data_IF_223337565921
#
_entry.id   IF_223337565921
#
_cell.length_a   1.000
_cell.length_b   1.000
_cell.length_c   1.000
_cell.angle_alpha   90.00
_cell.angle_beta   90.00
_cell.angle_gamma   90.00
#
_symmetry.space_group_name_H-M   'P 1'
#
loop_
_entity.id
_entity.type
_entity.pdbx_description
1 polymer ?
#
# COMPACT_ATOMS: atom_id res chain seq x y z
N UNK A 1 -32.55 -19.34 55.98
CA UNK A 1 -32.54 -20.29 54.69
C UNK A 1 -32.17 -19.84 53.24
N UNK A 2 -32.82 -19.28 52.85
CA UNK A 2 -33.21 -18.69 51.72
C UNK A 2 -31.80 -17.74 51.31
N UNK A 3 -31.07 -17.20 52.06
CA UNK A 3 -29.70 -16.70 51.78
C UNK A 3 -28.65 -17.89 51.40
N UNK A 4 -28.72 -18.66 52.10
CA UNK A 4 -27.50 -19.58 52.26
C UNK A 4 -27.91 -20.40 50.49
N UNK A 5 -29.06 -20.43 50.30
CA UNK A 5 -29.10 -21.13 48.80
C UNK A 5 -28.53 -20.18 47.93
N UNK A 6 -29.15 -18.80 47.85
CA UNK A 6 -28.79 -18.28 46.74
C UNK A 6 -26.91 -17.84 46.39
N UNK A 7 -26.22 -17.64 47.71
CA UNK A 7 -25.00 -17.66 47.96
C UNK A 7 -24.22 -19.09 47.47
N UNK A 8 -24.73 -20.30 47.81
CA UNK A 8 -24.61 -21.71 47.01
C UNK A 8 -24.35 -21.49 45.85
N UNK A 9 -25.80 -21.26 45.18
CA UNK A 9 -26.18 -21.34 43.38
C UNK A 9 -25.06 -20.54 43.01
N UNK A 10 -24.70 -19.29 43.39
CA UNK A 10 -23.69 -18.20 43.19
C UNK A 10 -22.55 -18.59 42.91
N UNK A 11 -21.95 -19.64 44.14
CA UNK A 11 -20.72 -19.85 43.99
C UNK A 11 -20.56 -21.39 43.03
N UNK A 12 -21.33 -21.86 42.65
CA UNK A 12 -21.40 -22.95 41.95
C UNK A 12 -21.50 -22.75 40.23
N UNK A 13 -22.28 -21.34 39.90
CA UNK A 13 -22.31 -20.72 38.95
C UNK A 13 -21.17 -20.20 38.53
N UNK A 14 -20.40 -19.74 39.50
CA UNK A 14 -18.94 -18.92 39.31
C UNK A 14 -17.71 -19.91 39.22
N UNK A 15 -17.96 -21.03 39.77
CA UNK A 15 -17.33 -22.46 39.30
C UNK A 15 -17.07 -22.82 38.18
N UNK A 16 -18.46 -22.83 37.51
CA UNK A 16 -18.51 -23.52 36.27
C UNK A 16 -18.39 -22.50 34.86
N UNK A 17 -18.63 -21.10 35.59
CA UNK A 17 -17.98 -19.89 34.55
C UNK A 17 -16.24 -20.20 34.44
N UNK A 18 -15.60 -20.66 35.53
CA UNK A 18 -14.44 -19.92 35.71
C UNK A 18 -13.65 -21.84 35.46
N UNK A 19 -14.22 -22.62 35.65
CA UNK A 19 -13.82 -24.12 34.54
C UNK A 19 -14.16 -24.03 33.05
N UNK A 20 -14.93 -23.63 32.58
CA UNK A 20 -15.51 -22.98 31.14
C UNK A 20 -14.21 -22.54 30.17
N UNK A 21 -14.16 -21.55 31.39
CA UNK A 21 -13.24 -20.46 31.10
C UNK A 21 -11.64 -20.85 30.62
N UNK A 22 -11.22 -21.86 31.60
CA UNK A 22 -10.00 -22.18 31.99
C UNK A 22 -9.88 -23.44 30.59
N UNK A 23 -11.35 -24.25 30.07
CA UNK A 23 -10.96 -25.46 29.27
C UNK A 23 -10.88 -24.72 28.18
N UNK A 24 -11.71 -23.64 28.00
CA UNK A 24 -11.80 -22.65 26.64
C UNK A 24 -10.15 -22.39 26.35
N UNK A 25 -9.41 -21.91 27.41
CA UNK A 25 -8.13 -21.59 27.42
C UNK A 25 -7.34 -22.78 27.54
N UNK A 26 -7.48 -23.60 27.81
CA UNK A 26 -6.40 -24.45 27.46
C UNK A 26 -6.75 -25.50 25.89
N UNK A 27 -8.01 -25.23 25.62
CA UNK A 27 -8.12 -25.51 24.05
C UNK A 27 -7.22 -24.53 23.06
N UNK A 28 -7.39 -22.95 23.66
CA UNK A 28 -7.27 -22.88 22.27
C UNK A 28 -5.22 -22.75 22.39
N UNK A 29 -4.80 -23.02 23.75
CA UNK A 29 -3.29 -23.38 24.00
C UNK A 29 -2.66 -24.46 23.39
N UNK A 30 -3.65 -25.35 23.43
CA UNK A 30 -3.77 -26.94 22.65
C UNK A 30 -3.44 -26.43 21.05
N UNK A 31 -4.38 -25.68 20.69
CA UNK A 31 -4.21 -25.33 19.04
C UNK A 31 -3.46 -24.61 18.63
N UNK A 32 -3.23 -23.46 19.33
CA UNK A 32 -1.67 -23.17 18.88
C UNK A 32 -0.15 -23.93 18.69
N UNK A 33 -0.15 -24.49 20.12
CA UNK A 33 0.75 -25.28 19.79
C UNK A 33 0.54 -26.44 18.47
N UNK A 34 -0.62 -26.93 18.19
CA UNK A 34 -0.39 -27.87 17.64
C UNK A 34 -0.06 -26.88 15.51
N UNK A 35 -0.48 -26.09 15.52
CA UNK A 35 -0.59 -25.13 14.37
C UNK A 35 1.25 -24.57 14.41
N UNK A 36 1.39 -24.38 15.16
CA UNK A 36 3.18 -24.08 15.23
C UNK A 36 3.40 -25.08 15.43
N UNK A 37 3.62 -26.68 15.35
CA UNK A 37 4.19 -28.07 15.53
C UNK A 37 4.14 -27.96 13.34
N UNK A 38 2.59 -27.86 13.21
CA UNK A 38 2.53 -28.01 11.86
C UNK A 38 3.53 -26.94 10.98
N UNK A 39 3.51 -25.84 11.53
CA UNK A 39 4.21 -24.67 10.45
C UNK A 39 5.92 -24.91 10.68
N UNK A 40 6.09 -25.78 11.72
CA UNK A 40 7.46 -25.92 12.09
C UNK A 40 7.84 -27.15 10.60
N UNK A 41 6.98 -28.28 11.00
CA UNK A 41 7.39 -29.05 9.82
C UNK A 41 7.25 -29.15 8.31
N UNK A 42 6.30 -28.16 8.24
CA UNK A 42 5.61 -27.56 6.24
C UNK A 42 7.43 -26.67 6.37
N UNK A 43 7.85 -25.96 7.20
CA UNK A 43 8.79 -25.35 6.72
C UNK A 43 10.25 -26.30 6.56
N UNK A 44 10.66 -26.92 7.59
CA UNK A 44 11.21 -28.46 7.36
C UNK A 44 11.15 -28.65 5.98
N UNK A 45 9.99 -29.03 5.56
CA UNK A 45 9.79 -29.78 3.99
C UNK A 45 9.51 -29.02 2.68
N UNK A 46 10.37 -27.68 3.40
CA UNK A 46 10.30 -26.90 2.14
C UNK A 46 8.59 -25.90 1.39
N UNK A 47 7.97 -26.29 2.77
CA UNK A 47 6.45 -25.70 1.87
C UNK A 47 5.96 -24.32 3.28
N UNK A 48 7.18 -23.28 1.97
CA UNK A 48 7.20 -21.87 3.17
C UNK A 48 5.71 -21.14 2.92
N UNK A 49 5.12 -21.03 1.93
CA UNK A 49 3.89 -20.32 2.50
C UNK A 49 2.79 -20.60 2.67
N UNK A 50 2.84 -22.16 2.89
CA UNK A 50 2.06 -22.70 4.00
C UNK A 50 2.38 -22.31 5.98
N UNK A 51 3.87 -22.18 5.96
CA UNK A 51 4.38 -22.32 6.91
C UNK A 51 4.12 -20.97 7.42
N UNK A 52 4.50 -19.70 6.46
CA UNK A 52 3.91 -18.39 6.89
C UNK A 52 3.46 -18.12 7.12
N UNK A 53 1.79 -18.49 6.62
CA UNK A 53 0.52 -18.30 7.04
C UNK A 53 -0.03 -18.67 8.69
N UNK A 54 0.59 -19.79 8.62
CA UNK A 54 0.58 -20.43 9.83
C UNK A 54 0.92 -19.85 11.23
N UNK A 55 2.64 -19.13 11.21
CA UNK A 55 3.24 -18.69 11.68
C UNK A 55 3.06 -16.87 12.23
N UNK A 56 2.49 -16.66 11.12
CA UNK A 56 1.98 -15.06 10.97
C UNK A 56 0.63 -14.90 11.95
N UNK A 57 -0.39 -16.30 11.37
CA UNK A 57 -1.74 -16.25 12.06
C UNK A 57 -1.68 -16.54 13.34
N UNK A 58 -0.38 -17.03 14.06
CA UNK A 58 -0.27 -17.46 15.41
C UNK A 58 0.75 -16.13 16.12
N UNK A 59 1.03 -15.18 15.27
CA UNK A 59 1.44 -13.49 16.18
C UNK A 59 3.04 -13.71 16.95
N UNK A 60 2.24 -13.37 18.63
CA UNK A 60 3.20 -13.35 19.50
C UNK A 60 3.18 -14.94 20.42
N UNK A 61 2.69 -16.28 19.83
CA UNK A 61 2.88 -17.53 20.31
C UNK A 61 4.13 -17.80 19.89
N UNK A 62 5.38 -17.61 21.00
CA UNK A 62 7.21 -18.21 21.05
C UNK A 62 7.83 -17.22 20.47
N UNK A 63 7.83 -18.00 19.42
CA UNK A 63 9.24 -17.61 18.01
C UNK A 63 8.58 -17.70 17.09
N UNK A 64 7.38 -17.33 16.59
CA UNK A 64 6.05 -17.18 15.23
C UNK A 64 6.79 -16.55 14.55
N UNK A 65 6.37 -15.12 15.26
CA UNK A 65 6.72 -13.75 14.70
C UNK A 65 8.63 -13.43 13.90
N UNK A 66 9.23 -14.34 14.87
CA UNK A 66 10.74 -14.51 14.03
C UNK A 66 10.78 -14.82 13.35
N UNK A 67 9.85 -16.39 13.28
CA UNK A 67 9.81 -17.59 11.77
C UNK A 67 9.54 -16.89 10.53
N UNK A 68 7.92 -16.38 11.24
CA UNK A 68 7.20 -15.52 9.40
C UNK A 68 8.29 -14.51 9.09
N UNK A 69 9.13 -13.79 9.96
CA UNK A 69 9.72 -12.57 9.90
C UNK A 69 11.19 -13.32 8.41
N UNK A 70 11.23 -14.46 9.15
CA UNK A 70 12.47 -14.85 8.38
C UNK A 70 12.25 -15.73 7.26
N UNK A 71 11.06 -16.36 7.05
CA UNK A 71 10.67 -16.51 5.63
C UNK A 71 10.49 -15.87 4.83
N UNK A 72 9.54 -14.04 5.45
CA UNK A 72 9.44 -13.48 4.34
C UNK A 72 10.99 -12.01 3.94
N UNK A 73 11.55 -12.09 5.02
CA UNK A 73 13.29 -12.15 4.53
C UNK A 73 13.57 -12.82 3.36
N UNK A 74 13.54 -14.35 3.13
CA UNK A 74 13.84 -15.17 2.11
C UNK A 74 13.04 -14.95 0.83
N UNK A 75 11.75 -14.83 1.02
CA UNK A 75 11.00 -14.46 -0.03
C UNK A 75 9.92 -13.27 0.47
N UNK A 76 10.19 -12.06 0.33
CA UNK A 76 9.47 -11.13 0.00
C UNK A 76 8.38 -11.37 -0.44
N UNK A 77 7.97 -11.48 -1.29
CA UNK A 77 6.23 -11.81 -2.05
C UNK A 77 5.60 -12.78 -0.97
N UNK A 78 6.16 -13.24 0.24
CA UNK A 78 5.38 -14.51 0.80
C UNK A 78 3.94 -13.46 1.25
N UNK A 79 4.47 -12.39 2.22
CA UNK A 79 3.44 -11.88 3.00
C UNK A 79 1.82 -11.57 1.89
N UNK A 80 2.28 -11.21 0.51
CA UNK A 80 1.10 -10.59 -0.41
C UNK A 80 0.84 -11.81 -1.33
N UNK A 81 0.99 -12.86 -1.07
CA UNK A 81 0.66 -13.83 -2.15
C UNK A 81 -0.61 -14.18 -2.47
N UNK A 82 -1.51 -13.99 -1.15
CA UNK A 82 -3.16 -14.00 -0.65
C UNK A 82 -3.86 -12.38 -1.40
N UNK A 83 -2.83 -11.74 -1.28
CA UNK A 83 -4.00 -10.73 -1.82
C UNK A 83 -4.63 -10.43 -2.49
N UNK A 84 -5.86 -9.83 -2.80
CA UNK A 84 -6.89 -9.47 -4.06
C UNK A 84 -6.83 -8.29 -3.77
N UNK A 85 -7.85 -7.99 -5.13
CA UNK A 85 -8.36 -6.60 -5.57
C UNK A 85 -9.02 -5.73 -4.57
N UNK A 86 -8.74 -4.63 -3.81
CA UNK A 86 -9.66 -4.37 -2.78
C UNK A 86 -9.48 -4.41 -1.32
N UNK A 87 -8.26 -5.28 -1.42
CA UNK A 87 -7.46 -5.50 -0.06
C UNK A 87 -6.73 -3.98 0.33
N UNK A 88 -6.45 -3.92 1.34
CA UNK A 88 -5.05 -2.83 2.07
C UNK A 88 -4.27 -3.40 2.64
N UNK A 89 -3.28 -3.62 2.05
CA UNK A 89 -2.01 -4.23 2.49
C UNK A 89 -0.56 -2.92 2.83
N UNK A 90 0.07 -3.25 4.06
CA UNK A 90 1.49 -2.46 4.35
C UNK A 90 2.91 -3.15 3.35
N UNK A 91 3.41 -2.16 2.89
CA UNK A 91 4.17 -2.94 2.41
C UNK A 91 5.13 -1.45 1.81
N UNK A 92 6.94 -1.42 2.58
CA UNK A 92 7.75 -0.18 2.69
C UNK A 92 7.23 0.32 3.86
N UNK A 93 7.54 1.16 4.11
CA UNK A 93 7.94 2.85 5.27
C UNK A 93 8.43 3.76 4.80
N UNK A 94 7.78 5.08 4.95
CA UNK A 94 8.19 6.42 4.46
C UNK A 94 7.36 6.95 5.71
N UNK A 95 8.20 8.53 5.85
CA UNK A 95 7.73 9.29 7.13
C UNK A 95 6.56 10.53 6.22
N UNK A 96 5.52 10.01 6.99
CA UNK A 96 4.58 10.37 7.06
C UNK A 96 4.05 11.55 8.47
N UNK A 97 4.06 11.41 9.33
CA UNK A 97 4.16 12.17 10.74
C UNK A 97 4.52 13.11 11.05
N UNK A 98 5.92 13.44 9.95
CA UNK A 98 6.43 14.87 10.35
C UNK A 98 7.59 14.90 11.29
N UNK A 99 7.53 13.81 12.01
CA UNK A 99 8.50 13.29 13.75
C UNK A 99 9.59 12.26 12.77
N UNK A 100 10.71 12.88 12.00
CA UNK A 100 12.33 12.05 11.44
C UNK A 100 12.93 11.37 13.01
N UNK A 101 12.13 12.07 14.47
CA UNK A 101 13.07 11.03 14.86
C UNK A 101 12.32 10.01 15.70
N UNK A 102 11.09 9.42 15.04
CA UNK A 102 11.05 8.07 15.04
C UNK A 102 11.08 6.86 14.14
N UNK A 103 10.85 7.83 12.66
CA UNK A 103 11.46 7.36 11.90
C UNK A 103 10.20 6.83 10.68
N UNK A 104 10.40 6.19 9.81
CA UNK A 104 9.31 6.20 8.69
C UNK A 104 8.46 5.04 9.00
N UNK A 105 7.10 5.53 8.52
CA UNK A 105 6.11 5.03 8.93
C UNK A 105 5.23 3.57 7.91
N UNK A 106 4.95 2.94 8.52
CA UNK A 106 4.38 1.46 7.10
C UNK A 106 3.63 2.40 6.52
N UNK A 107 3.71 2.25 4.96
CA UNK A 107 3.17 2.60 3.93
C UNK A 107 1.38 1.53 3.47
N UNK A 108 0.40 2.49 4.03
CA UNK A 108 -0.62 1.39 3.42
C UNK A 108 -0.90 1.67 1.98
N UNK A 109 -1.30 0.77 1.29
CA UNK A 109 -1.54 0.53 0.02
C UNK A 109 -3.14 -0.49 -0.33
N UNK A 110 -3.87 0.53 -1.30
CA UNK A 110 -4.76 -0.23 -1.87
C UNK A 110 -3.92 -0.98 -3.15
N UNK A 111 -5.11 -1.92 -3.67
CA UNK A 111 -4.69 -3.54 -3.98
C UNK A 111 -5.93 -2.91 -5.24
N UNK A 112 -5.72 -2.01 -6.62
CA UNK A 112 -6.01 -1.81 -7.33
C UNK A 112 -6.71 -2.80 -8.70
N UNK A 113 -5.68 -3.58 -8.59
CA UNK A 113 -5.56 -4.48 -9.43
C UNK A 113 -5.41 -5.74 -8.92
N UNK A 114 -5.21 -7.09 -9.21
CA UNK A 114 -4.30 -8.16 -9.49
C UNK A 114 -4.47 -9.31 -11.10
N UNK A 115 -3.44 -8.86 -11.32
CA UNK A 115 -3.47 -9.49 -12.94
C UNK A 115 -2.22 -11.11 -12.93
N UNK A 116 -2.81 -11.89 -12.61
CA UNK A 116 -2.09 -13.18 -12.74
C UNK A 116 -1.59 -13.17 -10.93
N UNK A 117 -0.10 -13.31 -10.98
CA UNK A 117 0.56 -12.81 -9.70
C UNK A 117 1.34 -11.59 -9.36
N UNK A 118 0.71 -10.68 -10.05
CA UNK A 118 1.22 -9.05 -10.19
C UNK A 118 0.00 -8.39 -9.05
N UNK A 119 -0.02 -7.23 -8.61
CA UNK A 119 -0.68 -6.44 -7.71
C UNK A 119 -0.03 -5.53 -8.40
N UNK A 120 -1.77 -4.69 -8.62
CA UNK A 120 -1.35 -3.12 -9.09
C UNK A 120 -1.50 -2.40 -7.44
N UNK A 121 -0.45 -1.65 -6.98
CA UNK A 121 -0.70 -0.64 -5.42
C UNK A 121 -0.94 0.97 -5.96
N UNK A 122 -1.52 1.39 -5.20
CA UNK A 122 -1.34 2.69 -5.29
C UNK A 122 -1.74 2.80 -3.48
N UNK A 123 -0.73 4.20 -2.97
CA UNK A 123 -0.88 4.48 -1.85
C UNK A 123 -1.92 5.22 -1.29
N UNK A 124 -2.49 4.97 0.20
CA UNK A 124 -3.48 5.23 0.61
C UNK A 124 -3.63 6.39 0.81
N UNK A 125 -2.90 7.45 1.01
CA UNK A 125 -2.43 8.69 1.14
C UNK A 125 -1.50 9.39 0.04
N UNK A 126 -1.54 10.34 0.35
CA UNK A 126 -0.61 11.50 -0.68
C UNK A 126 0.76 11.28 0.89
N UNK A 127 1.62 11.05 0.06
CA UNK A 127 2.68 10.41 1.01
C UNK A 127 3.65 11.75 1.19
N UNK A 128 3.43 12.60 -0.28
CA UNK A 128 4.86 13.89 0.04
C UNK A 128 4.02 15.17 -1.50
N UNK A 129 4.00 16.26 -0.70
CA UNK A 129 3.88 17.41 -1.21
C UNK A 129 4.64 17.68 -2.38
N UNK A 130 4.74 17.80 -3.53
CA UNK A 130 5.83 17.85 -4.55
C UNK A 130 5.41 18.57 -5.77
N UNK A 131 6.16 19.49 -6.83
CA UNK A 131 5.88 19.56 -7.69
C UNK A 131 5.97 18.53 -9.20
N UNK A 132 5.52 18.45 -10.01
CA UNK A 132 5.57 18.04 -11.27
C UNK A 132 7.14 18.31 -11.53
N UNK A 133 7.66 19.32 -12.05
CA UNK A 133 8.80 19.85 -12.08
C UNK A 133 8.86 21.09 -11.75
N UNK A 134 10.21 21.96 -11.66
CA UNK A 134 10.72 22.99 -10.90
C UNK A 134 10.67 24.05 -11.88
N UNK A 135 10.77 24.04 -13.03
CA UNK A 135 11.18 25.20 -13.87
C UNK A 135 9.44 26.04 -14.76
N UNK A 136 9.44 27.19 -13.97
CA UNK A 136 7.99 27.84 -14.06
C UNK A 136 7.66 27.48 -16.06
N UNK A 137 6.63 27.27 -16.32
CA UNK A 137 6.03 27.18 -17.40
C UNK A 137 7.02 26.39 -18.35
N UNK A 138 7.95 25.17 -17.71
CA UNK A 138 8.62 24.61 -19.07
C UNK A 138 8.09 23.37 -19.89
N UNK A 139 7.76 23.44 -21.03
CA UNK A 139 7.46 22.15 -21.70
C UNK A 139 8.10 20.64 -21.12
N UNK A 140 7.08 19.90 -20.67
CA UNK A 140 7.75 18.74 -19.92
C UNK A 140 7.01 17.91 -20.16
N UNK A 141 7.29 16.64 -20.27
CA UNK A 141 6.93 15.18 -19.92
C UNK A 141 7.19 14.11 -18.60
N UNK A 142 6.17 13.14 -18.87
CA UNK A 142 6.31 12.18 -17.90
C UNK A 142 8.29 12.14 -17.79
N UNK A 143 8.66 11.50 -18.74
CA UNK A 143 10.03 11.05 -19.04
C UNK A 143 11.23 12.01 -18.36
N UNK A 144 10.43 13.01 -18.95
CA UNK A 144 11.87 14.32 -18.08
C UNK A 144 11.21 14.89 -16.95
N UNK A 145 10.23 14.41 -16.23
CA UNK A 145 9.80 15.07 -15.15
C UNK A 145 10.80 15.23 -13.88
N UNK A 146 10.90 15.45 -12.89
CA UNK A 146 11.67 15.93 -11.77
C UNK A 146 10.99 15.31 -10.83
N UNK A 147 9.48 15.29 -10.98
CA UNK A 147 8.83 13.94 -9.91
C UNK A 147 8.89 12.38 -10.33
N UNK A 148 9.43 11.92 -11.63
CA UNK A 148 9.79 10.92 -11.99
C UNK A 148 10.89 10.26 -11.64
N UNK A 149 12.04 10.43 -11.92
CA UNK A 149 13.15 10.80 -11.15
C UNK A 149 13.04 10.67 -9.56
N UNK A 150 12.45 12.07 -9.06
CA UNK A 150 12.17 11.29 -7.31
C UNK A 150 11.34 10.33 -6.92
N UNK A 151 10.26 9.72 -7.85
CA UNK A 151 9.80 8.27 -7.59
C UNK A 151 10.93 7.03 -7.52
N UNK A 152 11.83 7.15 -8.85
CA UNK A 152 12.43 6.15 -9.25
C UNK A 152 13.68 6.31 -8.29
N UNK A 153 14.05 6.98 -7.82
CA UNK A 153 15.48 6.99 -7.17
C UNK A 153 15.03 7.66 -5.50
N UNK A 154 15.12 8.89 -5.26
CA UNK A 154 14.80 8.88 -3.77
C UNK A 154 14.29 7.97 -2.85
N UNK A 155 12.53 8.40 -3.49
CA UNK A 155 11.95 8.01 -2.77
C UNK A 155 11.37 6.52 -2.95
N UNK A 156 11.81 5.59 -4.06
CA UNK A 156 12.29 3.89 -3.86
C UNK A 156 13.43 3.84 -3.16
N UNK A 157 14.43 4.44 -2.84
CA UNK A 157 15.53 4.07 -1.69
C UNK A 157 15.34 4.45 -0.19
N UNK A 158 14.18 5.51 -0.14
CA UNK A 158 13.98 5.77 1.04
C UNK A 158 12.54 4.60 1.57
N UNK A 159 11.99 4.42 0.53
CA UNK A 159 10.25 3.98 0.83
C UNK A 159 10.94 2.18 1.19
N UNK A 160 11.57 1.48 0.32
CA UNK A 160 11.81 0.20 0.12
C UNK A 160 13.29 -0.48 0.95
N UNK A 161 13.15 -1.25 1.47
CA UNK A 161 13.93 -1.98 1.55
C UNK A 161 14.76 -2.85 0.79
N UNK A 162 16.38 -2.51 0.15
CA UNK A 162 17.01 -3.65 -0.69
C UNK A 162 16.01 -5.26 -1.11
N UNK A 163 15.77 -5.69 -0.18
CA UNK A 163 14.79 -6.87 -0.30
C UNK A 163 13.18 -6.98 -1.20
N UNK A 164 12.39 -5.52 -0.31
CA UNK A 164 11.17 -5.35 -1.15
C UNK A 164 11.39 -4.87 -2.24
N UNK A 165 12.39 -4.42 -2.85
CA UNK A 165 12.55 -3.72 -4.17
C UNK A 165 13.00 -4.71 -5.08
N UNK A 166 13.54 -5.96 -4.52
CA UNK A 166 13.16 -6.71 -5.65
C UNK A 166 12.34 -7.36 -6.35
N UNK A 167 10.86 -7.40 -5.71
CA UNK A 167 9.33 -7.31 -5.95
C UNK A 167 9.03 -6.67 -6.18
N UNK A 168 9.31 -5.51 -6.53
CA UNK A 168 9.31 -4.01 -7.12
C UNK A 168 9.23 -4.26 -8.90
N UNK A 169 7.75 -4.55 -9.59
CA UNK A 169 8.99 -4.39 -10.67
C UNK A 169 8.94 -3.31 -11.36
N UNK A 170 9.74 -3.27 -12.62
CA UNK A 170 10.22 -2.49 -13.88
C UNK A 170 9.03 -2.77 -14.77
N UNK A 171 8.42 -1.33 -14.75
CA UNK A 171 7.19 -1.79 -15.74
C UNK A 171 7.33 -0.95 -16.58
N UNK A 172 6.70 -1.09 -17.69
CA UNK A 172 6.69 -0.57 -19.56
C UNK A 172 5.40 0.21 -19.49
N UNK A 173 5.28 1.66 -19.10
CA UNK A 173 3.85 2.80 -19.10
C UNK A 173 4.41 3.26 -20.38
N UNK A 174 2.82 3.51 -21.15
CA UNK A 174 2.10 4.73 -22.02
C UNK A 174 2.02 5.76 -21.51
N UNK A 175 2.85 6.59 -22.30
CA UNK A 175 2.98 7.81 -22.09
C UNK A 175 2.15 8.70 -23.29
N UNK A 176 0.65 8.30 -23.41
CA UNK A 176 -0.28 9.14 -24.72
C UNK A 176 -0.36 10.06 -24.23
N UNK A 177 -0.37 10.46 -25.67
CA UNK A 177 -1.03 12.08 -25.52
C UNK A 177 -2.21 12.70 -24.81
N UNK A 178 -2.17 14.12 -24.40
CA UNK A 178 -3.71 14.23 -24.31
C UNK A 178 -5.03 14.13 -25.04
N UNK A 179 -5.36 13.61 -24.71
CA UNK A 179 -6.78 13.18 -25.50
C UNK A 179 -7.54 13.75 -26.10
N UNK A 180 -7.95 15.15 -25.89
CA UNK A 180 -8.81 16.19 -26.40
C UNK A 180 -7.70 17.23 -27.22
N UNK A 181 -6.42 18.03 -26.70
CA UNK A 181 -5.71 18.48 -27.65
C UNK A 181 -4.17 18.46 -28.11
N UNK A 182 -4.13 16.25 -27.51
CA UNK A 182 -2.91 16.01 -27.99
C UNK A 182 -1.53 16.68 -27.60
N UNK A 183 -1.67 17.43 -26.56
CA UNK A 183 -0.32 17.45 -25.78
C UNK A 183 0.50 16.51 -25.59
N UNK A 184 1.85 16.25 -25.98
CA UNK A 184 2.71 15.24 -26.12
C UNK A 184 2.65 14.61 -24.48
N UNK A 185 2.33 13.43 -24.61
CA UNK A 185 3.30 12.51 -23.29
C UNK A 185 4.12 12.14 -23.27
N UNK A 186 5.05 12.44 -24.14
CA UNK A 186 6.67 11.99 -24.58
C UNK A 186 6.22 10.25 -24.97
N UNK A 187 7.76 10.19 -24.60
CA UNK A 187 8.32 8.45 -25.20
C UNK A 187 7.76 7.31 -23.52
N UNK A 188 7.20 6.50 -24.06
CA UNK A 188 7.33 5.69 -22.77
C UNK A 188 8.16 5.15 -22.26
N UNK A 189 7.88 5.01 -20.90
CA UNK A 189 9.40 5.26 -19.89
C UNK A 189 9.42 3.45 -19.01
N UNK A 190 10.24 2.98 -18.84
CA UNK A 190 10.36 2.09 -17.74
C UNK A 190 10.26 2.56 -16.03
N UNK A 191 9.29 1.95 -15.53
CA UNK A 191 9.14 2.76 -14.32
C UNK A 191 8.86 1.28 -13.07
N UNK A 192 9.84 1.99 -11.52
CA UNK A 192 8.82 1.19 -10.94
C UNK A 192 8.40 1.32 -10.02
N UNK A 193 8.40 2.51 -10.06
CA UNK A 193 7.05 3.74 -8.83
C UNK A 193 6.70 4.57 -9.92
N UNK A 194 5.34 5.05 -10.07
CA UNK A 194 4.86 6.02 -11.08
C UNK A 194 3.26 7.05 -10.51
N UNK A 195 3.08 7.67 -11.14
CA UNK A 195 1.80 7.87 -11.20
C UNK A 195 0.81 7.76 -11.98
N UNK A 196 -0.48 7.39 -11.31
CA UNK A 196 -1.16 6.45 -12.36
C UNK A 196 -1.37 7.49 -13.49
N UNK A 197 -1.74 7.07 -14.69
CA UNK A 197 -1.75 7.88 -16.16
C UNK A 197 -3.46 8.13 -15.34
N UNK A 198 -4.16 8.95 -16.80
CA UNK A 198 -5.57 9.08 -16.77
C UNK A 198 -6.65 8.34 -17.23
N UNK A 199 -5.69 7.69 -18.16
CA UNK A 199 -6.47 6.44 -18.28
C UNK A 199 -6.78 5.39 -17.60
N UNK A 200 -5.79 5.25 -16.69
CA UNK A 200 -5.76 4.32 -15.56
C UNK A 200 -7.06 5.15 -14.50
N UNK A 201 -6.60 6.64 -14.11
CA UNK A 201 -7.37 6.88 -13.69
C UNK A 201 -8.98 6.40 -13.67
N UNK A 202 -9.21 6.72 -15.21
CA UNK A 202 -10.61 6.60 -15.54
C UNK A 202 -10.78 5.58 -15.38
N UNK A 203 -10.03 4.22 -15.51
CA UNK A 203 -10.62 2.75 -15.29
C UNK A 203 -10.37 2.52 -14.12
N UNK A 204 -9.85 3.02 -12.64
CA UNK A 204 -9.93 2.71 -11.29
C UNK A 204 -10.88 3.84 -10.58
N UNK A 205 -10.98 4.81 -11.01
CA UNK A 205 -11.98 5.85 -10.57
C UNK A 205 -13.39 5.84 -11.59
N UNK A 206 -13.68 5.06 -11.43
CA UNK A 206 -14.74 5.05 -12.94
C UNK A 206 -15.79 5.54 -12.47
N UNK A 207 -16.62 5.15 -11.38
CA UNK A 207 -17.94 5.67 -10.87
C UNK A 207 -17.94 6.60 -9.05
N UNK A 208 -19.10 7.16 -8.88
CA UNK A 208 -18.78 7.59 -7.71
C UNK A 208 -18.40 7.26 -6.10
N UNK A 209 -18.41 5.64 -5.88
CA UNK A 209 -18.23 4.86 -5.11
C UNK A 209 -16.25 4.73 -5.23
N UNK A 210 -15.78 4.82 -6.51
CA UNK A 210 -15.10 4.53 -6.52
C UNK A 210 -13.88 5.81 -6.53
N UNK A 211 -14.39 7.05 -7.16
CA UNK A 211 -13.97 8.32 -6.78
C UNK A 211 -14.26 8.63 -5.12
N UNK A 212 -14.99 8.50 -4.64
CA UNK A 212 -15.14 8.38 -2.71
C UNK A 212 -13.98 7.35 -2.26
N UNK A 213 -13.75 6.44 -2.14
CA UNK A 213 -12.90 5.58 -1.65
C UNK A 213 -11.66 5.50 -2.23
N UNK A 214 -11.19 5.06 -3.55
CA UNK A 214 -9.82 5.40 -3.92
C UNK A 214 -9.33 6.76 -4.53
N UNK A 215 -10.39 7.87 -4.39
CA UNK A 215 -10.11 8.95 -5.95
C UNK A 215 -9.36 9.83 -4.66
N UNK A 216 -10.34 9.99 -3.51
CA UNK A 216 -9.91 10.89 -2.61
C UNK A 216 -8.55 10.18 -1.88
N UNK A 217 -7.64 11.01 -1.04
CA UNK A 217 -6.61 10.74 -0.59
C UNK A 217 -6.04 11.74 0.12
N UNK A 218 -6.17 11.51 1.62
CA UNK A 218 -5.31 12.15 2.85
C UNK A 218 -4.01 12.81 2.04
N UNK A 219 -3.98 14.26 2.44
CA UNK A 219 -2.39 14.54 2.79
C UNK A 219 -1.46 14.28 4.40
N UNK A 220 -0.45 13.11 4.40
CA UNK A 220 0.50 12.93 5.60
C UNK A 220 0.19 14.04 6.06
N UNK A 221 0.66 14.23 7.44
CA UNK A 221 1.33 15.28 7.81
C UNK A 221 2.25 15.86 7.61
N UNK A 222 3.18 14.93 7.27
CA UNK A 222 4.29 15.39 6.46
C UNK A 222 4.03 15.71 4.90
N UNK A 223 3.39 15.73 4.26
CA UNK A 223 2.92 16.27 3.52
C UNK A 223 2.31 17.52 3.57
N UNK A 224 1.24 17.45 4.34
CA UNK A 224 0.31 18.67 4.50
C UNK A 224 1.40 19.93 5.36
N UNK A 225 2.95 19.85 5.60
CA UNK A 225 3.87 21.29 5.50
C UNK A 225 3.99 21.71 4.18
N UNK A 226 3.90 20.84 2.88
CA UNK A 226 4.27 21.33 1.67
C UNK A 226 3.30 22.47 1.22
N UNK A 227 3.26 23.05 -0.23
CA UNK A 227 1.99 23.89 -0.76
C UNK A 227 1.23 23.25 -1.27
N UNK A 228 1.08 21.98 -1.64
CA UNK A 228 -0.11 21.32 -2.15
C UNK A 228 -1.79 22.24 -1.22
N UNK A 229 -2.40 22.02 -2.13
CA UNK A 229 -3.48 22.30 -1.63
C UNK A 229 -4.69 21.30 -0.73
N UNK A 230 -5.11 21.55 0.46
CA UNK A 230 -5.72 20.29 1.11
C UNK A 230 -7.19 21.34 1.77
N UNK A 231 -8.44 19.84 1.25
CA UNK A 231 -9.61 20.54 1.81
C UNK A 231 -9.86 21.04 3.29
N UNK A 232 -10.93 20.78 3.92
CA UNK A 232 -11.81 20.62 5.35
C UNK A 232 -11.61 19.74 5.97
N UNK A 233 -11.27 18.33 4.84
CA UNK A 233 -11.39 17.08 5.02
C UNK A 233 -9.93 16.63 5.26
N UNK A 234 -9.01 17.00 4.75
CA UNK A 234 -7.64 16.95 4.45
C UNK A 234 -7.73 16.31 3.66
N UNK A 235 -8.15 16.28 2.66
CA UNK A 235 -7.84 15.81 1.09
C UNK A 235 -7.26 16.67 0.63
N UNK A 236 -6.72 16.33 -0.35
CA UNK A 236 -5.36 16.54 -1.38
C UNK A 236 -5.60 16.36 -2.65
N UNK A 237 -5.24 17.67 -3.55
CA UNK A 237 -5.60 17.64 -5.04
C UNK A 237 -4.01 16.32 -5.57
N UNK A 238 -4.18 15.93 -6.07
CA UNK A 238 -2.84 15.11 -6.12
C UNK A 238 -2.84 13.99 -8.25
N UNK A 239 -1.45 14.34 -8.17
CA UNK A 239 -0.61 14.47 -9.53
C UNK A 239 -1.29 13.01 -10.14
N UNK A 240 -1.64 13.22 -11.86
CA UNK A 240 -1.40 12.18 -13.01
C UNK A 240 -0.17 12.50 -13.72
N UNK A 241 0.38 11.28 -14.08
CA UNK A 241 1.35 10.96 -14.96
C UNK A 241 1.13 11.98 -16.50
N UNK A 242 -0.45 12.23 -16.50
CA UNK A 242 -0.79 12.36 -18.13
C UNK A 242 -0.49 14.03 -18.33
N UNK A 243 -0.22 14.28 -19.77
CA UNK A 243 -0.22 16.20 -19.97
C UNK A 243 -1.56 16.23 -19.64
N UNK A 244 -1.53 17.79 -19.48
CA UNK A 244 -2.41 18.34 -18.95
C UNK A 244 -2.83 19.12 -20.39
N UNK A 245 -3.90 20.56 -20.57
CA UNK A 245 -3.64 20.99 -22.24
C UNK A 245 -2.65 21.88 -22.77
N UNK A 246 -1.38 22.22 -21.57
CA UNK A 246 -0.77 22.73 -22.47
C UNK A 246 0.78 21.97 -22.13
N UNK A 247 2.27 22.07 -22.57
CA UNK A 247 3.09 21.44 -22.71
C UNK A 247 4.05 21.29 -21.40
N UNK A 248 3.05 22.53 -20.76
CA UNK A 248 3.85 23.00 -18.91
C UNK A 248 2.57 22.56 -18.15
N UNK A 249 1.45 22.05 -18.14
CA UNK A 249 0.44 21.43 -16.96
C UNK A 249 0.74 19.98 -17.40
N UNK A 250 0.07 18.93 -16.28
CA UNK A 250 0.11 17.74 -16.09
C UNK A 250 -1.75 17.73 -15.54
N UNK A 251 -2.39 16.36 -15.40
CA UNK A 251 -3.16 16.46 -15.11
C UNK A 251 -3.18 15.90 -13.81
N UNK A 252 -4.51 16.22 -13.05
CA UNK A 252 -4.35 15.47 -11.16
C UNK A 252 -5.87 15.05 -11.10
N UNK A 253 -6.08 14.58 -9.73
CA UNK A 253 -7.19 13.87 -9.32
C UNK A 253 -7.97 14.71 -8.16
N UNK A 254 -8.50 15.56 -8.42
CA UNK A 254 -8.77 16.59 -7.13
C UNK A 254 -9.30 15.59 -5.68
N UNK A 255 -9.46 16.50 -4.62
CA UNK A 255 -10.12 16.52 -2.87
C UNK A 255 -11.49 15.52 -3.35
N UNK A 256 -12.12 16.05 -4.40
CA UNK A 256 -13.17 15.07 -4.67
C UNK A 256 -13.28 13.64 -5.27
N UNK A 257 -12.13 13.46 -5.55
CA UNK A 257 -11.61 12.03 -5.86
C UNK A 257 -12.01 12.06 -7.80
N UNK A 258 -12.37 13.59 -8.59
CA UNK A 258 -12.45 13.78 -9.77
C UNK A 258 -11.30 14.18 -10.57
N UNK A 259 -11.10 13.58 -11.74
CA UNK A 259 -10.13 14.04 -12.34
C UNK A 259 -10.22 15.12 -13.12
N UNK A 260 -8.74 15.88 -13.14
CA UNK A 260 -9.12 17.24 -13.95
C UNK A 260 -8.36 17.12 -15.03
N UNK A 261 -8.85 16.82 -16.62
CA UNK A 261 -8.44 16.86 -17.95
C UNK A 261 -7.85 18.31 -18.14
N UNK A 262 -7.98 19.09 -18.16
CA UNK A 262 -7.56 20.44 -18.23
C UNK A 262 -6.01 20.42 -17.66
N UNK A 263 -5.99 19.92 -16.29
CA UNK A 263 -4.04 19.85 -15.88
C UNK A 263 -4.44 21.56 -15.00
N UNK A 264 -2.91 21.38 -14.20
CA UNK A 264 -2.61 22.22 -13.79
C UNK A 264 -0.95 22.14 -14.32
N UNK A 265 -0.50 23.64 -13.87
CA UNK A 265 0.96 23.89 -14.12
C UNK A 265 2.16 23.24 -13.30
N UNK A 266 2.93 22.04 -14.32
CA UNK A 266 3.97 21.91 -13.15
C UNK A 266 4.86 22.30 -12.33
N UNK A 267 4.90 23.70 -12.37
CA UNK A 267 5.79 24.04 -11.21
C UNK A 267 4.73 24.13 -9.69
N UNK A 268 3.57 23.91 -10.03
CA UNK A 268 2.40 23.96 -8.62
C UNK A 268 3.05 22.96 -7.88
N UNK A 269 2.30 22.86 -6.44
CA UNK A 269 2.48 21.76 -5.32
C UNK A 269 1.04 21.17 -5.47
N UNK A 270 1.60 19.62 -5.81
CA UNK A 270 0.30 18.93 -5.36
C UNK A 270 0.72 17.72 -4.84
N UNK A 271 0.02 16.72 -4.01
CA UNK A 271 -0.18 15.83 -3.61
C UNK A 271 0.67 14.41 -3.95
N UNK A 272 1.62 13.90 -3.70
CA UNK A 272 1.95 12.36 -4.34
C UNK A 272 1.80 11.22 -4.21
N UNK A 273 0.92 10.45 -5.02
CA UNK A 273 0.53 9.32 -4.79
C UNK A 273 1.18 8.07 -5.42
N UNK A 274 2.04 7.83 -4.58
CA UNK A 274 3.16 6.45 -5.58
C UNK A 274 2.29 5.58 -6.11
N UNK A 275 2.06 4.76 -7.08
CA UNK A 275 1.66 3.48 -7.65
C UNK A 275 2.71 2.72 -8.00
N UNK A 276 2.73 1.74 -7.75
CA UNK A 276 3.78 0.01 -8.25
C UNK A 276 3.27 -0.91 -8.77
N UNK A 277 3.65 -1.63 -9.52
CA UNK A 277 3.67 -3.70 -9.64
C UNK A 277 4.43 -4.08 -8.89
N UNK A 278 4.07 -5.09 -7.73
CA UNK A 278 4.11 -5.97 -7.05
C UNK A 278 4.14 -7.03 -7.55
N UNK A 279 5.42 -7.79 -7.86
CA UNK A 279 5.55 -9.65 -8.39
C UNK A 279 5.27 -10.20 -6.63
N UNK A 280 4.34 -11.05 -6.79
CA UNK A 280 4.13 -12.08 -5.93
C UNK A 280 4.30 -13.60 -6.13
N UNK A 281 4.77 -13.83 -7.33
CA UNK A 281 4.95 -15.12 -7.88
C UNK A 281 5.88 -15.84 -6.63
N UNK A 282 5.43 -17.03 -6.99
CA UNK A 282 6.22 -18.16 -5.87
C UNK A 282 7.85 -18.12 -6.53
N UNK A 283 8.73 -18.14 -5.83
CA UNK A 283 10.18 -17.70 -5.98
C UNK A 283 10.89 -19.20 -6.99
N UNK A 284 11.19 -19.14 -8.28
CA UNK A 284 10.91 -20.53 -9.01
C UNK A 284 10.25 -20.16 -10.29
N UNK A 285 9.51 -19.78 -10.30
CA UNK A 285 8.28 -19.80 -11.76
C UNK A 285 8.07 -18.31 -12.24
N UNK A 286 9.14 -17.34 -11.61
CA UNK A 286 9.53 -16.11 -12.55
C UNK A 286 10.23 -16.27 -13.70
N UNK A 287 9.42 -16.23 -15.42
CA UNK A 287 9.99 -16.15 -16.47
C UNK A 287 11.65 -14.81 -16.55
N UNK A 288 12.48 -15.07 -17.08
CA UNK A 288 13.50 -14.30 -16.92
C UNK A 288 13.40 -12.90 -17.52
#
# INVERSE_FOLDING_TARGET
>A
MTTHRTSLIACVAALLVLTAALLMTAAACQQRRSSYQQAVRLSASGNAAEAYRIFDGLGDYRDAAERAAALAQADPALPYRDSQKGDVIAFGAYEQDGDAADGAEPVEWFVLDRIDDRLLLLSVDCLASRRYNAEPFASVTWEDSELRTWLNDAFLQAAFSPTERQIIRATRLRNDDQSVVGTDGGVDTTDRVFALSHTEALIYLHDDADRDYLGRAAASDAAATGQAYVDADGMADWWLRSPGGYPYAAQYVSTTGETAEAGAYVDAEYGVRPALWLDVSEAGDGEP
#
